data_IF_265210720071
#
_entry.id   IF_265210720071
#
_cell.length_a   1.000
_cell.length_b   1.000
_cell.length_c   1.000
_cell.angle_alpha   90.00
_cell.angle_beta   90.00
_cell.angle_gamma   90.00
#
_symmetry.space_group_name_H-M   'P 1'
#
loop_
_entity.id
_entity.type
_entity.pdbx_description
1 polymer ?
#
# COMPACT_ATOMS: atom_id res chain seq x y z
N UNK A 1 -0.66 18.85 16.82
CA UNK A 1 -1.55 18.19 15.08
C UNK A 1 -0.11 19.17 14.65
N UNK A 2 -0.39 20.07 14.02
CA UNK A 2 0.76 21.37 12.92
C UNK A 2 1.86 21.19 13.56
N UNK A 3 2.46 21.22 14.46
CA UNK A 3 3.92 20.73 15.02
C UNK A 3 4.42 19.37 14.33
N UNK A 4 3.42 18.56 14.32
CA UNK A 4 3.70 17.42 14.12
C UNK A 4 3.86 17.15 11.87
N UNK A 5 2.81 17.90 11.97
CA UNK A 5 2.94 18.44 10.17
C UNK A 5 4.19 19.06 9.62
N UNK A 6 4.88 19.75 10.96
CA UNK A 6 5.69 20.55 10.14
C UNK A 6 6.99 19.79 10.63
N UNK A 7 7.18 18.70 11.72
CA UNK A 7 8.27 18.08 11.68
C UNK A 7 8.43 16.99 10.79
N UNK A 8 7.32 16.35 10.24
CA UNK A 8 6.97 15.17 9.01
C UNK A 8 7.71 15.89 7.83
N UNK A 9 6.97 16.77 7.05
CA UNK A 9 7.17 17.43 6.83
C UNK A 9 8.96 17.89 5.80
N UNK A 10 9.80 18.74 7.18
CA UNK A 10 11.13 19.20 7.58
C UNK A 10 12.12 17.57 7.44
N UNK A 11 11.54 17.16 7.74
CA UNK A 11 12.21 14.97 8.59
C UNK A 11 12.17 14.36 6.83
N UNK A 12 10.63 14.57 6.39
CA UNK A 12 10.48 13.14 5.75
C UNK A 12 10.46 14.29 4.21
N UNK A 13 9.09 14.99 3.96
CA UNK A 13 8.89 14.82 2.66
C UNK A 13 9.20 16.14 1.64
N UNK A 14 10.09 17.24 2.35
CA UNK A 14 10.79 18.14 2.09
C UNK A 14 11.99 17.37 1.65
N UNK A 15 12.62 16.66 2.34
CA UNK A 15 13.83 15.74 1.80
C UNK A 15 13.79 14.96 0.72
N UNK A 16 13.07 13.72 0.38
CA UNK A 16 12.19 13.07 -0.70
C UNK A 16 12.15 14.27 -1.70
N UNK A 17 11.52 15.42 -1.63
CA UNK A 17 11.41 16.14 -2.43
C UNK A 17 12.96 16.64 -3.19
N UNK A 18 13.65 17.01 -1.98
CA UNK A 18 14.91 17.93 -2.87
C UNK A 18 15.55 16.72 -3.63
N UNK A 19 15.40 15.68 -3.35
CA UNK A 19 16.09 14.62 -3.91
C UNK A 19 15.17 13.81 -5.29
N UNK A 20 14.14 14.79 -5.83
CA UNK A 20 14.22 14.64 -7.14
C UNK A 20 12.85 13.76 -7.45
N UNK A 21 12.31 13.13 -6.15
CA UNK A 21 11.73 11.76 -5.99
C UNK A 21 9.99 11.95 -5.52
N UNK A 22 9.13 11.74 -6.43
CA UNK A 22 8.29 12.14 -6.51
C UNK A 22 7.16 11.33 -5.44
N UNK A 23 6.45 12.07 -4.46
CA UNK A 23 5.66 10.87 -3.10
C UNK A 23 4.15 11.24 -3.71
N UNK A 24 3.65 10.09 -3.75
CA UNK A 24 2.23 9.96 -3.77
C UNK A 24 2.10 9.05 -2.20
N UNK A 25 1.15 9.68 -1.36
CA UNK A 25 0.57 9.52 -0.33
C UNK A 25 -1.04 8.68 0.03
N UNK A 26 -1.40 8.37 0.95
CA UNK A 26 -2.32 7.88 1.06
C UNK A 26 -3.25 8.08 2.05
N UNK A 27 -4.26 8.50 2.48
CA UNK A 27 -4.71 8.80 3.73
C UNK A 27 -4.27 7.91 4.88
N UNK A 28 -4.01 7.86 6.68
CA UNK A 28 -4.50 6.84 7.19
C UNK A 28 -5.33 7.51 8.57
N UNK A 29 -5.45 6.46 9.48
CA UNK A 29 -6.58 6.34 10.37
C UNK A 29 -5.88 7.56 11.28
N UNK A 30 -4.80 7.80 11.84
CA UNK A 30 -4.39 8.50 12.67
C UNK A 30 -3.79 10.39 12.07
N UNK A 31 -4.34 10.28 10.59
CA UNK A 31 -3.94 11.45 10.07
C UNK A 31 -4.82 12.34 9.17
N UNK A 32 -6.31 11.19 9.03
CA UNK A 32 -6.76 11.48 7.84
C UNK A 32 -8.19 10.74 7.95
N UNK A 33 -8.28 10.68 9.48
CA UNK A 33 -9.80 9.57 9.51
C UNK A 33 -11.06 9.76 9.14
N UNK A 34 -11.22 8.98 8.49
CA UNK A 34 -13.10 9.23 8.28
C UNK A 34 -14.11 9.14 9.00
N UNK A 35 -13.82 8.45 10.70
CA UNK A 35 -14.33 8.33 11.61
C UNK A 35 -15.25 9.66 11.81
N UNK A 36 -16.12 9.56 12.70
CA UNK A 36 -16.96 10.79 13.43
C UNK A 36 -15.96 11.26 14.38
N UNK A 37 -15.87 12.33 14.49
CA UNK A 37 -15.26 13.54 16.07
C UNK A 37 -13.48 13.76 15.02
N UNK A 38 -12.93 13.03 13.93
CA UNK A 38 -11.66 13.57 13.34
C UNK A 38 -11.78 14.60 12.15
N UNK A 39 -12.79 14.92 11.98
CA UNK A 39 -12.38 15.76 10.84
C UNK A 39 -11.67 17.07 10.59
N UNK A 40 -11.31 17.83 11.98
CA UNK A 40 -10.19 18.38 12.07
C UNK A 40 -8.74 18.21 11.37
N UNK A 41 -8.22 16.58 11.50
CA UNK A 41 -7.49 16.38 11.34
C UNK A 41 -7.58 16.13 10.45
N UNK A 42 -8.51 15.29 9.88
CA UNK A 42 -9.04 15.20 8.01
C UNK A 42 -8.89 16.17 7.73
N UNK A 43 -9.65 17.33 7.45
CA UNK A 43 -9.58 18.59 6.80
C UNK A 43 -7.61 18.93 7.06
N UNK A 44 -6.70 19.18 8.05
CA UNK A 44 -6.06 19.48 7.83
C UNK A 44 -4.51 18.44 6.86
N UNK A 45 -5.09 17.37 7.00
CA UNK A 45 -4.42 16.40 6.09
C UNK A 45 -4.53 16.78 4.45
N UNK A 46 -5.91 17.32 4.53
CA UNK A 46 -6.01 17.15 3.17
C UNK A 46 -5.26 18.67 2.45
N UNK A 47 -5.42 19.77 3.63
CA UNK A 47 -4.56 21.21 3.51
C UNK A 47 -3.33 20.98 2.94
N UNK A 48 -2.59 20.28 4.20
CA UNK A 48 -1.43 20.11 4.15
C UNK A 48 -0.56 19.51 2.51
N UNK A 49 -1.48 18.64 2.02
CA UNK A 49 -0.77 17.89 0.84
C UNK A 49 -1.77 18.91 -0.49
N UNK A 50 -2.90 19.14 -0.60
CA UNK A 50 -3.01 20.36 -1.31
C UNK A 50 -2.14 21.02 -1.85
N UNK A 51 -1.07 21.98 -0.17
CA UNK A 51 -0.39 22.87 -0.48
C UNK A 51 1.19 22.20 -1.01
N UNK A 52 1.26 20.84 -0.73
CA UNK A 52 2.47 20.19 -1.24
C UNK A 52 2.26 18.93 -2.40
N UNK A 53 1.46 19.23 -3.42
CA UNK A 53 1.09 18.50 -4.27
C UNK A 53 2.07 18.00 -4.95
N UNK A 54 2.32 16.48 -5.17
CA UNK A 54 3.81 16.13 -5.80
C UNK A 54 3.06 16.23 -7.64
N UNK A 55 4.41 16.15 -8.26
CA UNK A 55 4.62 16.40 -9.56
C UNK A 55 4.02 14.98 -9.87
N UNK A 56 2.61 14.47 -10.20
CA UNK A 56 2.55 13.17 -10.47
C UNK A 56 2.07 13.83 -11.66
N UNK A 57 1.90 12.12 -13.03
CA UNK A 57 1.13 11.82 -14.12
C UNK A 57 -0.29 11.71 -13.83
N UNK A 58 -0.92 12.90 -13.11
CA UNK A 58 -2.56 12.49 -12.63
C UNK A 58 -3.69 11.82 -13.85
N UNK A 59 -3.65 10.90 -13.16
CA UNK A 59 -5.15 10.18 -14.30
C UNK A 59 -6.35 10.49 -14.11
N UNK A 60 -6.72 10.18 -12.71
CA UNK A 60 -7.72 11.04 -12.00
C UNK A 60 -7.34 12.19 -10.69
N UNK A 61 -7.43 12.67 -10.30
CA UNK A 61 -7.17 13.78 -9.46
C UNK A 61 -8.46 14.22 -8.64
N UNK A 62 -9.74 13.82 -8.87
CA UNK A 62 -10.92 14.36 -8.52
C UNK A 62 -10.97 14.49 -6.75
N UNK A 63 -11.04 13.53 -6.22
CA UNK A 63 -10.62 13.26 -5.21
C UNK A 63 -9.07 13.58 -3.95
N UNK A 64 -8.46 14.05 -4.82
CA UNK A 64 -6.76 14.37 -4.14
C UNK A 64 -7.23 15.45 -2.86
N UNK A 65 -6.35 14.96 -1.73
CA UNK A 65 -5.24 13.81 -1.83
C UNK A 65 -5.77 12.71 -1.12
N UNK A 66 -7.22 12.19 -1.45
CA UNK A 66 -7.84 11.26 -0.27
C UNK A 66 -7.72 10.06 -1.38
N UNK A 67 -8.44 9.87 -2.23
CA UNK A 67 -8.23 9.34 -3.34
C UNK A 67 -8.16 9.60 -5.21
N UNK A 68 -7.25 8.60 -5.74
CA UNK A 68 -6.74 9.55 -6.78
C UNK A 68 -5.88 8.41 -7.39
N UNK A 69 -6.31 8.45 -8.69
CA UNK A 69 -5.28 8.14 -9.93
C UNK A 69 -3.97 8.65 -10.66
N UNK A 70 -2.90 7.71 -10.54
CA UNK A 70 -1.57 8.38 -11.54
C UNK A 70 -0.84 6.99 -12.39
N UNK A 71 -0.34 7.74 -12.91
CA UNK A 71 0.74 7.15 -14.05
C UNK A 71 2.33 7.53 -13.80
N UNK A 72 2.80 6.07 -13.89
CA UNK A 72 4.53 5.96 -13.64
C UNK A 72 4.80 4.96 -14.87
N UNK A 73 5.28 5.57 -15.75
CA UNK A 73 5.80 3.90 -17.19
C UNK A 73 4.47 3.37 -17.56
N UNK A 74 4.38 1.91 -17.29
CA UNK A 74 3.60 1.11 -18.02
C UNK A 74 2.75 0.88 -16.78
N UNK A 75 2.62 1.80 -15.67
CA UNK A 75 2.06 1.31 -14.29
C UNK A 75 1.09 2.62 -13.63
N UNK A 76 -0.38 2.06 -13.38
CA UNK A 76 -1.41 2.47 -13.03
C UNK A 76 -1.52 2.66 -11.37
N UNK A 77 -1.07 3.79 -10.89
CA UNK A 77 -1.18 3.46 -9.44
C UNK A 77 -2.73 3.99 -8.85
N UNK A 78 -3.34 3.62 -8.18
CA UNK A 78 -4.14 4.24 -7.63
C UNK A 78 -4.51 4.03 -5.78
N UNK A 79 -4.64 5.10 -5.28
CA UNK A 79 -5.03 5.65 -3.75
C UNK A 79 -6.79 5.30 -3.65
N UNK A 80 -6.60 4.61 -2.65
CA UNK A 80 -7.59 4.67 -2.16
C UNK A 80 -8.07 5.44 -0.78
N UNK A 81 -9.20 5.73 -0.41
CA UNK A 81 -9.21 6.41 1.19
C UNK A 81 -10.51 5.36 2.11
N UNK A 82 -9.36 4.07 2.45
CA UNK A 82 -9.63 3.64 3.50
C UNK A 82 -9.20 3.76 4.97
N UNK A 83 -9.51 4.31 5.97
CA UNK A 83 -9.36 4.65 6.95
C UNK A 83 -10.40 4.52 8.19
N UNK A 84 -11.39 3.68 7.50
CA UNK A 84 -12.58 3.34 8.56
C UNK A 84 -12.72 1.76 7.93
N UNK A 85 -13.05 1.02 9.06
CA UNK A 85 -12.67 -0.53 9.02
C UNK A 85 -13.96 -0.85 8.17
N UNK A 86 -14.11 -2.08 7.59
CA UNK A 86 -15.52 -1.96 6.96
C UNK A 86 -15.19 -1.79 5.02
N UNK A 87 -16.69 -2.17 4.66
CA UNK A 87 -16.87 -1.77 3.09
C UNK A 87 -16.60 -0.68 2.50
N UNK A 88 -15.78 -0.33 1.77
CA UNK A 88 -15.88 1.06 1.11
C UNK A 88 -17.00 1.45 0.75
N UNK A 89 -17.15 3.15 0.71
CA UNK A 89 -18.09 4.01 0.40
C UNK A 89 -18.75 3.50 -1.49
N UNK A 90 -19.92 3.28 -1.46
CA UNK A 90 -20.54 2.99 -2.41
C UNK A 90 -19.86 4.37 -3.86
N UNK A 91 -19.99 5.30 -3.54
CA UNK A 91 -19.59 6.43 -4.48
C UNK A 91 -17.77 6.06 -4.65
N UNK A 92 -17.03 6.07 -3.83
CA UNK A 92 -15.23 5.52 -3.84
C UNK A 92 -15.62 4.47 -5.04
N UNK A 93 -16.10 3.30 -5.02
CA UNK A 93 -16.55 1.76 -5.52
C UNK A 93 -17.16 2.31 -7.17
N UNK A 94 -17.65 3.43 -7.19
CA UNK A 94 -17.91 3.59 -8.27
C UNK A 94 -17.06 4.78 -9.11
N UNK A 95 -16.51 5.57 -8.52
CA UNK A 95 -15.19 6.01 -8.99
C UNK A 95 -13.96 5.06 -9.75
N UNK A 96 -13.68 4.17 -8.49
CA UNK A 96 -12.54 3.11 -9.10
C UNK A 96 -12.47 2.37 -10.41
N UNK A 97 -14.03 1.82 -10.11
CA UNK A 97 -14.72 1.24 -11.21
C UNK A 97 -14.44 1.77 -12.46
N UNK A 98 -14.97 3.26 -12.65
CA UNK A 98 -15.03 4.06 -13.59
C UNK A 98 -13.22 3.91 -13.94
N UNK A 99 -12.38 4.30 -13.28
CA UNK A 99 -10.86 4.59 -13.53
C UNK A 99 -10.45 2.94 -13.97
N UNK A 100 -10.97 2.16 -13.30
CA UNK A 100 -10.58 0.97 -13.77
C UNK A 100 -11.08 0.74 -15.00
N UNK A 101 -11.76 0.61 -15.76
CA UNK A 101 -12.66 0.98 -16.66
C UNK A 101 -11.95 1.62 -17.98
N UNK A 102 -12.36 2.57 -17.59
CA UNK A 102 -11.33 3.83 -18.80
C UNK A 102 -9.95 3.56 -18.79
N UNK A 103 -9.01 4.00 -17.82
CA UNK A 103 -7.56 3.55 -17.68
C UNK A 103 -7.21 2.50 -17.52
N UNK A 104 -7.58 1.19 -17.07
CA UNK A 104 -6.99 0.29 -16.37
C UNK A 104 -6.21 -0.20 -18.23
N UNK A 105 -6.98 -0.47 -18.77
CA UNK A 105 -6.96 -1.06 -20.59
C UNK A 105 -5.10 -0.82 -20.73
N UNK A 106 -5.13 0.57 -20.76
CA UNK A 106 -3.87 1.47 -20.81
C UNK A 106 -2.52 1.43 -20.40
N UNK A 107 -2.71 0.50 -19.24
CA UNK A 107 -1.69 0.06 -18.68
C UNK A 107 -1.45 -1.59 -18.59
N UNK A 108 0.20 -1.54 -18.11
CA UNK A 108 0.28 -3.09 -18.46
C UNK A 108 0.44 -3.23 -16.47
N UNK A 109 0.33 -2.90 -15.70
CA UNK A 109 0.19 -2.94 -14.58
C UNK A 109 -0.77 -2.06 -13.79
N UNK A 110 -1.61 -2.47 -12.76
CA UNK A 110 -2.10 -1.67 -11.96
C UNK A 110 -2.29 -2.24 -10.77
N UNK A 111 -2.00 -0.95 -10.01
CA UNK A 111 -1.52 -1.33 -8.45
C UNK A 111 -2.07 -0.34 -7.10
N UNK A 112 -3.30 -1.19 -6.83
CA UNK A 112 -3.79 -0.07 -5.51
C UNK A 112 -2.84 0.34 -4.14
N UNK A 113 -2.80 1.00 -3.35
CA UNK A 113 -2.85 1.67 -2.58
C UNK A 113 -3.65 2.04 -1.45
N UNK A 114 -3.59 1.31 -0.29
CA UNK A 114 -4.69 2.33 0.94
C UNK A 114 -3.53 1.87 2.46
N UNK A 115 -4.38 2.41 3.18
CA UNK A 115 -4.57 2.61 4.38
C UNK A 115 -4.41 0.88 5.11
N UNK A 116 -6.02 1.08 5.32
CA UNK A 116 -6.31 -0.45 6.19
C UNK A 116 -6.36 -1.18 4.96
N UNK A 117 -5.99 -2.25 5.36
CA UNK A 117 -5.66 -3.92 4.29
C UNK A 117 -7.14 -3.93 3.85
N UNK A 118 -7.23 -5.02 2.98
CA UNK A 118 -8.70 -5.55 2.48
C UNK A 118 -8.63 -6.80 2.93
N UNK A 119 -7.42 -7.44 3.88
CA UNK A 119 -7.60 -8.52 4.65
C UNK A 119 -6.77 -8.47 5.91
N UNK A 120 -6.98 -9.66 6.79
CA UNK A 120 -6.05 -9.34 8.03
C UNK A 120 -4.53 -10.12 7.69
N UNK A 121 -3.65 -9.41 8.61
CA UNK A 121 -2.74 -9.77 8.74
C UNK A 121 -1.66 -10.38 9.97
N UNK A 122 -2.08 -9.16 11.07
CA UNK A 122 -1.48 -9.27 12.28
C UNK A 122 -2.59 -9.75 13.16
N UNK A 123 -2.06 -10.73 14.37
CA UNK A 123 -2.64 -11.06 15.57
C UNK A 123 -3.61 -9.72 16.36
N UNK A 124 -4.62 -9.99 16.70
CA UNK A 124 -5.13 -8.79 17.63
C UNK A 124 -5.93 -8.00 16.61
N UNK A 125 -5.69 -8.39 15.16
CA UNK A 125 -6.34 -6.93 13.93
C UNK A 125 -6.93 -8.16 13.24
N UNK A 126 -7.91 -8.89 13.52
CA UNK A 126 -8.52 -9.89 11.98
C UNK A 126 -9.60 -9.43 12.05
N UNK A 127 -10.23 -8.22 12.74
CA UNK A 127 -12.02 -7.82 12.24
C UNK A 127 -11.45 -5.34 12.10
N UNK A 128 -9.65 -5.27 11.82
CA UNK A 128 -9.45 -4.32 11.17
C UNK A 128 -8.66 -3.91 9.87
N UNK A 129 -9.75 -4.54 9.13
CA UNK A 129 -9.96 -4.42 7.90
C UNK A 129 -10.76 -4.23 6.99
N UNK A 130 -11.22 -4.17 5.53
CA UNK A 130 -12.34 -3.50 4.69
C UNK A 130 -12.92 -5.11 4.86
N UNK A 131 -12.31 -6.12 4.76
CA UNK A 131 -13.46 -7.09 4.42
C UNK A 131 -14.64 -7.12 3.11
N UNK A 132 -14.06 -6.11 2.01
CA UNK A 132 -15.28 -5.86 1.01
C UNK A 132 -14.87 -6.86 -0.14
N UNK A 133 -16.13 -7.81 -0.06
CA UNK A 133 -15.82 -8.76 -1.39
C UNK A 133 -16.17 -8.32 -2.58
N UNK A 134 -16.79 -7.03 -2.32
CA UNK A 134 -17.15 -6.41 -3.86
C UNK A 134 -16.19 -5.97 -4.25
N UNK A 135 -15.78 -5.05 -3.51
CA UNK A 135 -14.28 -4.12 -4.16
C UNK A 135 -12.93 -5.36 -4.19
N UNK A 136 -13.26 -6.75 -3.75
CA UNK A 136 -12.15 -7.80 -3.92
C UNK A 136 -12.41 -8.22 -5.46
N UNK A 137 -13.69 -8.75 -5.43
CA UNK A 137 -14.28 -8.68 -7.19
C UNK A 137 -13.86 -7.89 -8.48
N UNK A 138 -14.20 -6.57 -7.75
CA UNK A 138 -13.90 -5.46 -8.83
C UNK A 138 -12.36 -5.35 -9.06
N UNK A 139 -11.43 -5.66 -8.35
CA UNK A 139 -10.13 -5.61 -8.86
C UNK A 139 -9.33 -6.93 -9.15
N UNK A 140 -10.11 -8.31 -9.05
CA UNK A 140 -10.03 -9.33 -9.65
C UNK A 140 -10.38 -9.10 -11.00
N UNK A 141 -11.60 -8.21 -11.21
CA UNK A 141 -12.51 -8.21 -12.50
C UNK A 141 -11.36 -7.57 -13.53
N UNK A 142 -10.82 -6.13 -12.74
CA UNK A 142 -9.85 -5.33 -13.18
C UNK A 142 -8.76 -5.82 -13.82
N UNK A 143 -8.76 -6.50 -13.12
CA UNK A 143 -6.88 -7.19 -13.01
C UNK A 143 -5.94 -6.54 -12.78
N UNK A 144 -6.73 -5.55 -11.53
CA UNK A 144 -5.21 -5.51 -10.50
C UNK A 144 -4.48 -6.66 -9.91
N UNK A 145 -2.75 -6.48 -10.11
CA UNK A 145 -1.73 -6.96 -9.61
C UNK A 145 -1.63 -7.24 -8.45
N UNK A 146 -1.76 -5.62 -7.53
CA UNK A 146 -0.97 -6.06 -6.48
C UNK A 146 -2.00 -4.95 -5.63
N UNK A 147 -2.39 -4.76 -4.28
CA UNK A 147 -2.80 -4.37 -3.66
C UNK A 147 -1.61 -4.06 -2.12
N UNK A 148 -1.11 -2.60 -1.78
CA UNK A 148 -0.61 -2.49 -1.23
C UNK A 148 -1.45 -2.06 0.58
N UNK A 149 -0.74 -2.28 1.67
CA UNK A 149 -1.48 -1.57 2.45
C UNK A 149 -0.52 -1.67 3.91
N UNK A 150 -0.84 -0.53 4.50
CA UNK A 150 -0.41 -0.73 6.28
C UNK A 150 -1.14 -1.09 7.22
N UNK A 151 -1.52 0.05 8.06
CA UNK A 151 -1.90 -0.30 9.37
C UNK A 151 -1.78 -1.68 10.45
N UNK A 152 -1.77 -2.73 9.90
CA UNK A 152 -1.05 -3.98 10.58
C UNK A 152 0.27 -4.24 10.86
N UNK A 153 1.08 -3.10 10.29
CA UNK A 153 2.20 -2.71 11.25
C UNK A 153 3.08 -4.03 11.08
N UNK A 154 2.91 -5.23 9.86
CA UNK A 154 4.13 -6.47 9.83
C UNK A 154 4.33 -6.46 8.51
N UNK A 155 4.99 -7.09 8.05
CA UNK A 155 5.81 -6.88 6.32
C UNK A 155 5.05 -8.73 5.71
N UNK A 156 3.95 -8.87 5.06
CA UNK A 156 3.63 -9.53 4.47
C UNK A 156 3.57 -9.87 3.09
N UNK A 157 4.16 -10.86 2.04
CA UNK A 157 3.82 -11.14 0.55
C UNK A 157 2.50 -11.98 0.46
N UNK A 158 1.34 -11.48 0.87
CA UNK A 158 0.23 -12.43 0.51
C UNK A 158 -0.15 -12.50 -0.64
N UNK A 159 -1.07 -13.91 -1.35
CA UNK A 159 -1.46 -13.67 -2.53
C UNK A 159 -2.95 -14.36 -2.56
N UNK A 160 -3.65 -13.86 -3.23
CA UNK A 160 -4.94 -14.38 -3.30
C UNK A 160 -5.91 -14.24 -4.77
N UNK A 161 -6.10 -15.34 -5.70
CA UNK A 161 -7.31 -14.56 -6.63
C UNK A 161 -6.60 -13.64 -7.37
N UNK A 162 -4.73 -14.23 -7.90
CA UNK A 162 -3.92 -13.48 -8.84
C UNK A 162 -3.76 -11.66 -8.47
N UNK A 163 -4.42 -11.18 -7.16
CA UNK A 163 -3.86 -10.38 -6.20
C UNK A 163 -2.86 -10.74 -5.25
N UNK A 164 -1.49 -9.94 -5.79
CA UNK A 164 -0.54 -10.06 -4.54
C UNK A 164 -1.08 -8.77 -3.29
N UNK A 165 -1.56 -9.26 -2.21
CA UNK A 165 -2.10 -8.45 -1.34
C UNK A 165 -0.54 -7.95 -0.48
N UNK A 166 0.29 -6.81 -0.29
CA UNK A 166 1.44 -7.02 0.61
C UNK A 166 0.96 -6.25 1.80
N UNK A 167 0.97 -6.28 2.68
CA UNK A 167 1.28 -5.93 4.05
C UNK A 167 2.55 -5.36 4.24
N UNK A 168 2.48 -4.08 4.60
CA UNK A 168 3.96 -3.04 4.67
C UNK A 168 3.84 -3.22 6.23
N UNK A 169 5.00 -2.95 7.00
CA UNK A 169 4.99 -2.98 8.30
C UNK A 169 5.34 -1.63 8.12
N UNK A 170 5.85 -1.15 9.60
CA UNK A 170 5.54 0.40 10.15
C UNK A 170 7.28 0.71 9.89
N UNK A 171 7.52 2.51 10.00
CA UNK A 171 8.69 3.11 10.27
C UNK A 171 8.57 3.21 11.66
N UNK A 172 7.67 4.27 12.21
CA UNK A 172 7.70 5.07 13.51
C UNK A 172 6.98 4.36 14.65
N UNK A 173 5.91 3.09 14.10
CA UNK A 173 5.04 2.80 15.25
C UNK A 173 5.56 1.29 15.87
N UNK A 174 4.94 0.90 16.81
CA UNK A 174 4.83 -0.44 16.77
C UNK A 174 4.29 -1.84 16.17
N UNK A 175 5.96 -2.79 15.71
CA UNK A 175 5.57 -4.10 14.82
C UNK A 175 4.17 -4.86 15.69
N UNK A 176 4.13 -5.53 14.80
CA UNK A 176 2.98 -6.16 15.22
C UNK A 176 3.40 -8.09 14.86
N UNK A 177 2.89 -9.14 15.80
CA UNK A 177 3.29 -10.41 14.99
C UNK A 177 1.70 -10.60 13.91
N UNK A 178 2.23 -11.03 12.76
CA UNK A 178 1.45 -12.22 11.67
C UNK A 178 0.79 -13.12 12.30
N UNK A 179 -0.45 -13.16 11.75
CA UNK A 179 -1.16 -14.67 12.03
C UNK A 179 -0.53 -15.09 11.68
N UNK A 180 -0.57 -16.68 12.07
CA UNK A 180 0.24 -17.67 12.17
C UNK A 180 1.94 -18.07 12.44
N UNK A 181 2.12 -16.53 12.65
CA UNK A 181 3.73 -16.65 13.68
C UNK A 181 3.82 -16.20 15.30
N UNK A 182 5.01 -16.26 15.58
CA UNK A 182 5.04 -15.92 17.34
C UNK A 182 6.19 -15.22 17.31
N UNK A 183 6.98 -14.55 16.51
CA UNK A 183 7.57 -13.40 16.58
C UNK A 183 7.14 -11.97 16.28
N UNK A 184 7.56 -11.15 16.82
CA UNK A 184 7.08 -9.36 16.30
C UNK A 184 7.95 -9.28 15.42
N UNK A 185 6.93 -8.86 14.37
CA UNK A 185 7.46 -8.36 12.81
C UNK A 185 8.76 -7.16 13.19
N UNK A 186 9.27 -6.98 12.28
CA UNK A 186 10.78 -5.67 12.00
C UNK A 186 9.88 -4.74 11.97
N UNK A 187 10.22 -3.69 12.10
CA UNK A 187 10.43 -1.94 11.37
C UNK A 187 11.17 -2.39 9.88
N UNK A 188 10.60 -2.36 8.64
CA UNK A 188 10.79 -2.22 7.43
C UNK A 188 10.28 -1.23 6.67
N UNK A 189 10.93 -0.92 5.56
CA UNK A 189 10.46 -0.21 4.11
C UNK A 189 10.39 -1.46 3.19
N UNK A 190 9.78 -0.93 2.19
CA UNK A 190 9.55 -2.06 0.54
C UNK A 190 9.98 -1.39 -0.27
N UNK A 191 10.87 -1.96 -1.39
CA UNK A 191 11.20 -1.88 -1.97
C UNK A 191 10.50 -2.49 -3.39
N UNK A 192 9.89 -2.24 -4.67
CA UNK A 192 9.15 -2.73 -5.47
C UNK A 192 10.09 -2.27 -6.77
N UNK A 193 10.25 -3.06 -7.85
CA UNK A 193 10.66 -3.25 -8.70
C UNK A 193 9.77 -3.00 -9.91
N UNK A 194 9.88 -2.53 -10.42
CA UNK A 194 9.06 -3.21 -12.04
C UNK A 194 9.82 -2.88 -13.40
N UNK A 195 9.63 -4.03 -14.05
CA UNK A 195 10.46 -4.24 -15.08
C UNK A 195 9.74 -4.32 -16.42
N UNK A 196 9.38 -3.90 -16.95
CA UNK A 196 7.93 -4.68 -18.37
C UNK A 196 6.86 -5.09 -17.21
N UNK A 197 6.35 -6.34 -17.72
CA UNK A 197 5.82 -7.17 -16.73
C UNK A 197 6.22 -7.80 -15.68
N UNK A 198 7.36 -7.66 -15.16
CA UNK A 198 8.28 -8.11 -14.29
C UNK A 198 8.01 -7.08 -12.82
N UNK A 199 7.32 -8.16 -11.56
CA UNK A 199 7.66 -7.38 -10.42
C UNK A 199 8.37 -7.54 -9.62
N UNK A 200 9.30 -6.86 -8.72
CA UNK A 200 10.61 -7.58 -7.59
C UNK A 200 9.88 -6.78 -6.57
N UNK A 201 9.65 -7.50 -5.37
CA UNK A 201 9.28 -7.13 -3.90
C UNK A 201 10.75 -7.37 -3.19
N UNK A 202 11.09 -6.44 -2.52
CA UNK A 202 12.24 -6.57 -1.13
C UNK A 202 11.39 -5.99 0.18
N UNK A 203 11.48 -6.51 1.31
CA UNK A 203 11.33 -5.75 2.40
C UNK A 203 12.83 -5.11 3.44
N UNK A 204 13.37 -4.32 3.35
CA UNK A 204 14.18 -3.66 3.99
C UNK A 204 14.42 -3.59 5.76
N UNK A 205 14.86 -4.02 6.69
CA UNK A 205 14.43 -4.22 8.03
C UNK A 205 15.00 -2.64 8.86
N UNK A 206 14.92 -2.29 9.55
CA UNK A 206 16.06 -1.58 10.88
C UNK A 206 16.58 -2.25 11.24
N UNK A 207 17.83 -1.33 12.10
CA UNK A 207 18.39 -0.33 11.75
C UNK A 207 18.90 -0.20 10.50
N UNK A 208 18.60 0.97 9.67
CA UNK A 208 19.87 1.41 8.59
C UNK A 208 19.59 0.34 6.97
N UNK A 209 18.38 -0.11 6.99
CA UNK A 209 17.67 -0.55 6.00
C UNK A 209 18.16 -1.20 4.85
N UNK A 210 19.24 -2.06 4.89
CA UNK A 210 20.29 -2.58 4.67
C UNK A 210 20.32 -4.27 4.40
N UNK A 211 19.63 -5.03 5.29
CA UNK A 211 19.37 -6.33 5.47
C UNK A 211 17.93 -6.60 4.98
N UNK A 212 17.30 -7.45 3.98
CA UNK A 212 16.46 -7.53 3.22
C UNK A 212 15.82 -8.88 4.82
N UNK A 213 13.91 -8.58 4.39
CA UNK A 213 13.70 -10.11 4.99
C UNK A 213 14.01 -11.14 4.49
N UNK A 214 13.95 -12.10 4.86
CA UNK A 214 13.80 -13.71 4.41
C UNK A 214 12.56 -13.73 4.34
N UNK A 215 11.81 -14.12 3.20
CA UNK A 215 10.28 -14.86 2.85
C UNK A 215 9.91 -16.05 3.65
N UNK A 216 10.93 -16.82 3.54
CA UNK A 216 11.10 -17.93 4.28
C UNK A 216 11.03 -18.25 5.76
N UNK A 217 11.11 -16.31 6.59
CA UNK A 217 11.33 -16.92 8.07
C UNK A 217 9.76 -16.15 8.24
N UNK A 218 8.78 -15.91 7.04
CA UNK A 218 7.16 -15.32 7.35
C UNK A 218 6.56 -16.63 7.49
N UNK A 219 5.60 -16.75 7.65
CA UNK A 219 4.55 -17.61 7.36
C UNK A 219 4.32 -18.18 5.95
N UNK A 220 3.84 -19.20 5.72
CA UNK A 220 4.02 -19.98 4.43
C UNK A 220 2.27 -19.43 3.74
N UNK A 221 1.22 -18.91 4.83
CA UNK A 221 0.15 -18.85 4.92
C UNK A 221 -0.50 -17.87 5.83
N UNK A 222 -1.09 -16.83 5.62
CA UNK A 222 -2.10 -16.24 6.63
C UNK A 222 -3.61 -16.53 6.17
N UNK A 223 -3.79 -17.46 7.64
CA UNK A 223 -4.89 -18.38 7.64
C UNK A 223 -5.73 -17.64 8.64
N UNK A 224 -7.52 -17.32 8.08
CA UNK A 224 -8.30 -16.23 8.82
C UNK A 224 -9.84 -17.26 8.22
N UNK A 225 -10.84 -17.10 8.86
CA UNK A 225 -11.86 -17.47 9.02
C UNK A 225 -12.70 -16.51 7.26
N UNK A 226 -12.03 -15.55 7.24
CA UNK A 226 -12.25 -15.08 5.63
C UNK A 226 -11.84 -15.25 4.30
N UNK A 227 -10.91 -15.66 4.45
CA UNK A 227 -9.77 -16.48 4.15
C UNK A 227 -8.00 -16.61 3.92
N UNK A 228 -7.94 -17.50 3.05
CA UNK A 228 -6.26 -18.21 2.90
C UNK A 228 -5.77 -16.99 1.88
N UNK A 229 -4.73 -16.64 2.49
CA UNK A 229 -3.47 -15.51 1.86
C UNK A 229 -2.14 -16.34 1.74
N UNK A 230 -1.84 -17.28 0.58
CA UNK A 230 -0.66 -17.45 0.44
C UNK A 230 0.70 -16.79 0.45
N UNK A 231 1.78 -17.08 1.10
CA UNK A 231 2.69 -15.99 1.00
C UNK A 231 3.37 -16.25 -0.40
N UNK A 232 3.40 -15.18 -1.48
CA UNK A 232 3.36 -15.04 -2.64
C UNK A 232 4.59 -15.45 -3.59
N UNK A 233 5.58 -16.02 -3.08
CA UNK A 233 6.29 -17.13 -3.56
C UNK A 233 6.21 -18.30 -3.43
N UNK A 234 5.30 -19.00 -3.10
CA UNK A 234 4.93 -20.38 -2.73
C UNK A 234 3.14 -20.76 -4.17
N UNK A 235 3.36 -19.92 -4.59
CA UNK A 235 1.94 -19.47 -5.99
C UNK A 235 2.45 -19.77 -7.09
N UNK A 236 1.95 -20.20 -8.43
CA UNK A 236 2.31 -19.74 -9.53
C UNK A 236 2.15 -18.94 -10.34
N UNK A 237 3.61 -18.53 -11.09
CA UNK A 237 3.96 -17.30 -11.72
C UNK A 237 4.17 -15.99 -10.03
N UNK A 238 4.80 -16.33 -9.53
CA UNK A 238 4.70 -15.65 -7.84
C UNK A 238 5.78 -14.14 -8.26
N UNK A 239 5.56 -12.99 -7.52
CA UNK A 239 6.43 -12.02 -7.55
C UNK A 239 7.69 -12.29 -6.98
N UNK A 240 8.46 -12.19 -8.12
CA UNK A 240 10.42 -12.03 -7.70
C UNK A 240 10.41 -11.54 -6.69
N UNK A 241 11.67 -11.88 -5.90
CA UNK A 241 12.22 -11.55 -4.94
C UNK A 241 13.29 -10.58 -5.61
N UNK A 242 13.28 -9.29 -5.11
CA UNK A 242 14.16 -7.73 -5.10
C UNK A 242 15.87 -8.60 -4.41
N UNK A 243 17.04 -8.19 -5.14
CA UNK A 243 18.19 -8.29 -4.46
C UNK A 243 18.04 -6.86 -4.63
N UNK A 244 17.85 -6.22 -2.70
CA UNK A 244 18.25 -5.10 -2.77
C UNK A 244 19.75 -4.34 -3.08
N UNK A 245 21.03 -5.67 -3.00
CA UNK A 245 22.33 -5.45 -3.50
C UNK A 245 23.19 -5.47 -4.91
N UNK A 246 21.76 -5.64 -5.94
CA UNK A 246 22.11 -5.93 -7.05
C UNK A 246 22.23 -4.18 -7.45
N UNK A 247 23.05 -3.95 -8.40
CA UNK A 247 23.32 -3.01 -9.10
C UNK A 247 22.10 -2.90 -10.06
N UNK A 248 21.20 -1.67 -10.21
CA UNK A 248 19.89 -1.38 -11.20
C UNK A 248 20.96 -1.74 -12.60
N UNK A 249 19.84 -2.73 -13.32
CA UNK A 249 20.13 -3.03 -14.58
C UNK A 249 19.72 -1.86 -15.47
N UNK A 250 20.96 -1.37 -16.34
CA UNK A 250 21.01 -0.04 -16.96
C UNK A 250 19.47 0.41 -17.52
N UNK A 251 19.08 1.69 -17.59
CA UNK A 251 17.95 1.88 -17.75
C UNK A 251 18.19 2.13 -19.59
N UNK A 252 17.74 1.21 -20.54
CA UNK A 252 17.64 1.34 -21.84
C UNK A 252 17.48 3.31 -22.65
#
# INVERSE_FOLDING_TARGET
>A
VAAMWQAFHTHVSDRIQQAGIPLAVTPGNHDASAYQGFEDERQMYGEQWRRRRPDLSFVDNSGYPYHYAFAMGEVLFISLDVTVTGELPRAQKNWLAAVLAEHGPKYRQRIVFSHDPLRPFANGRETEDSGDRELEALLQDAGVGMYLSGHHQAFDPGHKGGIDYVSLACLGSGPRVLIGDSVRSGRSLALLEITGPDLRLAALSAPGFTRAIEWQDLPPQIVTEAAVLSRADLVENPIGKLDPHRSPDPIP
#
